data_IF_816532594629
#
_entry.id   IF_816532594629
#
_cell.length_a   1.000
_cell.length_b   1.000
_cell.length_c   1.000
_cell.angle_alpha   90.00
_cell.angle_beta   90.00
_cell.angle_gamma   90.00
#
_symmetry.space_group_name_H-M   'P 1'
#
loop_
_entity.id
_entity.type
_entity.pdbx_description
1 polymer ?
#
# COMPACT_ATOMS: atom_id res chain seq x y z
N UNK A 1 -2.27 -4.15 12.47
CA UNK A 1 -1.99 -2.69 13.20
C UNK A 1 -3.01 -2.56 12.38
N UNK A 2 -3.76 -1.34 13.28
CA UNK A 2 -4.49 -0.32 13.06
C UNK A 2 -3.79 0.92 12.28
N UNK A 3 -3.92 0.79 10.73
CA UNK A 3 -2.98 2.22 10.39
C UNK A 3 -4.25 3.70 10.43
N UNK A 4 -3.75 4.58 10.87
CA UNK A 4 -4.54 5.92 11.58
C UNK A 4 -4.86 6.52 9.68
N UNK A 5 -6.54 6.36 9.34
CA UNK A 5 -7.02 6.73 8.75
C UNK A 5 -6.93 7.99 8.11
N UNK A 6 -6.69 8.92 8.87
CA UNK A 6 -5.86 10.19 8.93
C UNK A 6 -4.30 10.23 7.92
N UNK A 7 -4.15 9.43 7.82
CA UNK A 7 -2.18 9.05 7.21
C UNK A 7 -2.35 8.66 5.79
N UNK A 8 -4.41 8.20 5.68
CA UNK A 8 -4.34 7.13 4.09
C UNK A 8 -4.95 8.15 3.25
N UNK A 9 -4.39 8.54 2.41
CA UNK A 9 -5.28 9.02 1.14
C UNK A 9 -5.50 7.98 -0.30
N UNK A 10 -6.53 8.44 -1.12
CA UNK A 10 -6.66 7.39 -2.32
C UNK A 10 -6.31 8.94 -3.20
N UNK A 11 -5.65 8.83 -4.22
CA UNK A 11 -5.05 9.51 -5.52
C UNK A 11 -5.86 8.13 -6.64
N UNK A 12 -6.07 9.36 -7.91
CA UNK A 12 -6.21 8.69 -8.87
C UNK A 12 -5.38 8.07 -10.06
N UNK A 13 -4.04 8.89 -9.93
CA UNK A 13 -2.92 8.89 -10.82
C UNK A 13 -1.63 8.86 -9.35
N UNK A 14 -0.76 7.88 -9.93
CA UNK A 14 0.58 8.15 -9.48
C UNK A 14 1.83 7.71 -10.29
N UNK A 15 2.96 7.97 -10.65
CA UNK A 15 3.93 7.55 -11.41
C UNK A 15 3.36 7.75 -12.83
N UNK A 16 2.83 8.12 -13.27
CA UNK A 16 2.19 8.40 -14.95
C UNK A 16 1.13 7.52 -14.72
N UNK A 17 0.64 6.71 -13.90
CA UNK A 17 -0.24 5.20 -14.45
C UNK A 17 -1.74 6.05 -13.53
N UNK A 18 -2.40 5.87 -14.22
CA UNK A 18 -4.01 6.23 -14.25
C UNK A 18 -4.66 4.68 -13.42
N UNK A 19 -5.28 4.48 -12.30
CA UNK A 19 -6.06 3.80 -11.87
C UNK A 19 -7.32 3.76 -11.54
N UNK A 20 -8.20 2.71 -12.18
CA UNK A 20 -9.79 2.90 -12.11
C UNK A 20 -10.28 2.63 -10.69
N UNK A 21 -10.07 1.96 -9.75
CA UNK A 21 -9.91 1.93 -8.57
C UNK A 21 -8.97 2.13 -7.44
N UNK A 22 -8.44 3.50 -7.80
CA UNK A 22 -7.12 4.33 -7.52
C UNK A 22 -5.98 3.76 -6.58
N UNK A 23 -5.21 4.66 -6.14
CA UNK A 23 -3.88 4.25 -5.44
C UNK A 23 -4.34 4.46 -3.94
N UNK A 24 -3.80 3.56 -3.19
CA UNK A 24 -4.11 4.24 -1.20
C UNK A 24 -2.67 4.53 -1.70
N UNK A 25 -2.43 5.48 -0.91
CA UNK A 25 -1.03 6.65 -0.45
C UNK A 25 -1.44 6.09 1.35
N UNK A 26 -0.30 5.62 1.90
CA UNK A 26 0.08 5.37 3.68
C UNK A 26 1.47 6.32 3.44
N UNK A 27 1.33 7.88 4.60
CA UNK A 27 1.76 8.50 4.40
C UNK A 27 2.47 7.92 6.41
N UNK A 28 3.91 8.15 5.93
CA UNK A 28 4.79 7.01 6.79
C UNK A 28 5.66 7.89 7.45
N UNK A 29 5.27 9.55 7.82
CA UNK A 29 6.34 10.77 7.82
C UNK A 29 6.72 10.67 9.43
N UNK A 30 5.74 9.83 10.34
CA UNK A 30 6.31 10.52 11.69
C UNK A 30 6.85 8.61 11.88
N UNK A 31 6.89 7.54 11.14
CA UNK A 31 7.62 6.54 11.00
C UNK A 31 9.07 6.70 10.94
N UNK A 32 10.13 5.91 11.83
CA UNK A 32 11.30 6.16 11.27
C UNK A 32 11.94 5.37 10.71
N UNK A 33 11.84 5.11 9.37
CA UNK A 33 11.69 3.99 8.04
C UNK A 33 12.20 4.99 6.94
N UNK A 34 13.93 5.07 7.36
CA UNK A 34 15.43 4.83 6.21
C UNK A 34 14.54 6.13 5.00
N UNK A 35 13.96 7.12 5.52
CA UNK A 35 13.86 8.41 4.04
C UNK A 35 12.40 7.58 3.16
N UNK A 36 11.90 6.57 3.61
CA UNK A 36 10.50 6.44 2.65
C UNK A 36 9.42 6.81 3.79
N UNK A 37 8.96 8.10 2.84
CA UNK A 37 7.90 8.79 3.39
C UNK A 37 6.47 8.66 2.71
N UNK A 38 6.33 7.35 2.35
CA UNK A 38 4.47 7.03 0.91
C UNK A 38 4.87 6.07 0.86
N UNK A 39 3.90 5.28 0.68
CA UNK A 39 3.88 4.07 0.37
C UNK A 39 2.91 4.05 -0.79
N UNK A 40 2.85 3.83 -1.88
CA UNK A 40 1.72 3.93 -3.08
C UNK A 40 1.36 2.36 -3.07
N UNK A 41 0.07 1.71 -2.98
CA UNK A 41 -0.52 0.80 -4.01
C UNK A 41 -1.28 0.92 -4.52
N UNK A 42 -1.22 0.07 -5.64
CA UNK A 42 -2.83 0.26 -6.68
C UNK A 42 -3.91 -0.74 -6.53
N UNK A 43 -4.82 0.13 -6.23
CA UNK A 43 -6.14 -0.73 -5.59
C UNK A 43 -6.15 -1.48 -6.70
N UNK A 44 -6.51 -1.17 -8.19
CA UNK A 44 -6.56 -2.13 -9.50
C UNK A 44 -5.83 -3.75 -8.91
N UNK A 45 -4.55 -3.61 -8.65
CA UNK A 45 -3.86 -5.23 -8.67
C UNK A 45 -4.57 -6.10 -7.27
N UNK A 46 -4.69 -4.82 -6.52
CA UNK A 46 -5.47 -5.79 -4.98
C UNK A 46 -6.91 -6.32 -5.57
N UNK A 47 -7.31 -5.89 -6.47
CA UNK A 47 -8.82 -6.11 -6.97
C UNK A 47 -8.81 -7.15 -7.91
N UNK A 48 -7.31 -7.13 -8.65
CA UNK A 48 -7.33 -8.29 -9.35
C UNK A 48 -7.10 -10.27 -8.41
N UNK A 49 -5.94 -9.69 -7.36
CA UNK A 49 -5.25 -10.41 -6.41
C UNK A 49 -6.55 -10.91 -5.51
N UNK A 50 -7.94 -9.88 -5.45
CA UNK A 50 -9.09 -10.96 -4.62
C UNK A 50 -10.00 -11.56 -5.52
N UNK A 51 -9.85 -11.26 -6.58
CA UNK A 51 -10.36 -12.52 -7.35
C UNK A 51 -9.45 -13.96 -7.72
N UNK A 52 -8.05 -13.02 -7.63
CA UNK A 52 -7.13 -14.81 -7.97
C UNK A 52 -6.62 -15.10 -6.54
N UNK A 53 -7.49 -15.67 -5.61
CA UNK A 53 -7.15 -15.62 -4.32
C UNK A 53 -6.04 -16.55 -3.57
N UNK A 54 -5.41 -16.84 -4.76
CA UNK A 54 -3.92 -17.41 -4.05
C UNK A 54 -2.84 -16.78 -3.89
N UNK A 55 -2.75 -15.38 -4.24
CA UNK A 55 -1.87 -14.24 -4.37
C UNK A 55 -1.44 -13.51 -3.18
N UNK A 56 -2.60 -13.35 -2.08
CA UNK A 56 -3.08 -12.66 -1.19
C UNK A 56 -2.05 -12.64 -0.12
N UNK A 57 -0.99 -13.66 -0.07
CA UNK A 57 -0.26 -13.86 1.25
C UNK A 57 0.66 -13.56 0.80
N UNK A 58 1.14 -13.68 -0.62
CA UNK A 58 2.73 -12.50 -0.88
C UNK A 58 2.54 -11.10 -1.09
N UNK A 59 1.63 -10.48 -1.13
CA UNK A 59 1.46 -9.09 -1.53
C UNK A 59 1.30 -8.57 -0.10
N UNK A 60 0.31 -9.11 0.90
CA UNK A 60 0.34 -8.88 2.51
C UNK A 60 1.77 -9.10 3.04
N UNK A 61 2.44 -10.56 2.76
CA UNK A 61 3.78 -10.50 3.06
C UNK A 61 4.80 -9.77 2.82
N UNK A 62 4.69 -8.87 1.23
CA UNK A 62 5.30 -7.70 0.84
C UNK A 62 5.32 -6.66 1.37
N UNK A 63 3.75 -6.19 1.84
CA UNK A 63 3.51 -5.33 2.90
C UNK A 63 4.44 -4.80 3.99
N UNK A 64 4.10 -6.36 4.95
CA UNK A 64 4.45 -6.39 6.16
C UNK A 64 6.30 -6.40 5.90
N UNK A 65 6.79 -6.77 4.85
CA UNK A 65 7.95 -6.89 4.77
C UNK A 65 8.80 -5.21 4.57
N UNK A 66 8.02 -4.58 3.73
CA UNK A 66 8.16 -3.04 3.53
C UNK A 66 7.79 -2.08 4.62
N UNK A 67 6.89 -2.35 5.35
CA UNK A 67 6.32 -1.89 6.39
C UNK A 67 7.37 -2.19 8.01
N UNK A 68 8.44 -2.93 7.74
CA UNK A 68 9.93 -3.29 8.83
C UNK A 68 9.05 -3.92 9.99
N UNK A 69 7.79 -4.29 9.87
CA UNK A 69 7.10 -5.87 10.97
C UNK A 69 7.53 -6.78 11.05
N UNK A 70 9.32 -6.98 10.96
CA UNK A 70 9.74 -8.26 12.07
C UNK A 70 10.37 -7.86 12.97
N UNK A 71 9.47 -7.74 14.18
CA UNK A 71 9.76 -7.91 15.77
C UNK A 71 8.17 -8.31 16.32
#
# INVERSE_FOLDING_TARGET
MDFPKERMEIVSHHGGKESEEGWLVLNLGPFDLEGITKIYVNLDDIADIRRHGERRAEVLEQMRSLLGCDD
#
